data_IF_335209640523
#
_entry.id   IF_335209640523
#
_cell.length_a   1.000
_cell.length_b   1.000
_cell.length_c   1.000
_cell.angle_alpha   90.00
_cell.angle_beta   90.00
_cell.angle_gamma   90.00
#
_symmetry.space_group_name_H-M   'P 1'
#
loop_
_entity.id
_entity.type
_entity.pdbx_description
1 polymer ?
#
# COMPACT_ATOMS: atom_id res chain seq x y z
N UNK A 1 -63.32 35.78 -27.54
CA UNK A 1 -62.01 35.61 -26.82
C UNK A 1 -60.97 35.24 -26.17
N UNK A 2 -60.73 34.02 -26.84
CA UNK A 2 -59.90 32.95 -26.28
C UNK A 2 -58.38 33.52 -25.83
N UNK A 3 -57.71 33.76 -24.51
CA UNK A 3 -56.70 33.84 -24.01
C UNK A 3 -56.27 32.87 -23.78
N UNK A 4 -54.72 32.17 -24.98
CA UNK A 4 -54.03 31.27 -24.62
C UNK A 4 -53.36 31.89 -24.08
N UNK A 5 -52.93 31.06 -22.58
CA UNK A 5 -51.64 31.21 -21.62
C UNK A 5 -50.61 30.18 -22.36
N UNK A 6 -49.57 31.03 -22.78
CA UNK A 6 -48.32 30.08 -22.68
C UNK A 6 -47.39 29.88 -21.59
N UNK A 7 -47.32 28.88 -21.06
CA UNK A 7 -46.75 28.26 -20.20
C UNK A 7 -45.43 27.64 -20.53
N UNK A 8 -44.49 28.71 -20.02
CA UNK A 8 -42.87 28.74 -20.24
C UNK A 8 -42.06 27.68 -19.38
N UNK A 9 -41.84 26.79 -19.85
CA UNK A 9 -40.69 25.50 -18.81
C UNK A 9 -40.01 25.72 -18.66
N UNK A 10 -39.32 26.62 -17.59
CA UNK A 10 -37.71 26.73 -17.40
C UNK A 10 -37.29 25.28 -16.87
N UNK A 11 -36.36 24.88 -18.28
CA UNK A 11 -35.68 23.71 -17.90
C UNK A 11 -34.68 24.51 -16.98
N UNK A 12 -34.23 24.21 -15.25
CA UNK A 12 -33.02 24.15 -15.15
C UNK A 12 -31.58 23.48 -15.29
N UNK A 13 -31.02 23.69 -15.99
CA UNK A 13 -29.70 23.29 -16.45
C UNK A 13 -28.88 23.15 -15.00
N UNK A 14 -28.86 21.86 -14.45
CA UNK A 14 -28.47 22.17 -13.16
C UNK A 14 -26.39 21.28 -13.35
N UNK A 15 -25.60 22.49 -13.62
CA UNK A 15 -24.12 22.14 -13.52
C UNK A 15 -23.69 20.77 -13.31
N UNK A 16 -23.65 19.81 -13.84
CA UNK A 16 -22.86 18.52 -13.29
C UNK A 16 -21.16 18.95 -13.03
N UNK A 17 -21.15 19.02 -11.91
CA UNK A 17 -19.28 19.20 -11.31
C UNK A 17 -18.65 17.92 -11.34
N UNK A 18 -18.08 18.40 -12.37
CA UNK A 18 -17.31 16.84 -13.22
C UNK A 18 -15.66 17.15 -11.48
N UNK A 19 -15.96 16.56 -10.39
CA UNK A 19 -14.61 16.28 -9.80
C UNK A 19 -13.15 16.75 -10.52
N UNK A 20 -12.79 17.41 -10.22
CA UNK A 20 -10.98 17.45 -10.59
C UNK A 20 -10.28 16.02 -10.10
N UNK A 21 -9.58 15.61 -10.95
CA UNK A 21 -9.31 14.29 -10.62
C UNK A 21 -8.22 14.65 -9.78
N UNK A 22 -7.92 14.27 -8.25
CA UNK A 22 -6.65 14.42 -7.72
C UNK A 22 -5.59 13.51 -7.58
N UNK A 23 -4.29 13.74 -7.60
CA UNK A 23 -3.01 12.83 -7.39
C UNK A 23 -2.57 12.67 -5.57
N UNK A 24 -1.89 11.84 -5.64
CA UNK A 24 -1.43 11.30 -4.47
C UNK A 24 -0.08 10.99 -4.76
N UNK A 25 0.78 11.51 -3.79
CA UNK A 25 2.51 11.46 -4.21
C UNK A 25 3.16 10.98 -3.24
N UNK A 26 3.38 9.74 -3.06
CA UNK A 26 4.32 9.23 -1.23
C UNK A 26 5.43 9.95 -1.55
N UNK A 27 5.57 10.77 -0.09
CA UNK A 27 6.87 11.94 -0.16
C UNK A 27 7.57 11.09 1.10
N UNK A 28 7.33 10.36 2.28
CA UNK A 28 8.23 9.51 2.84
C UNK A 28 7.86 7.98 3.34
N UNK A 29 8.56 7.17 3.33
CA UNK A 29 7.79 5.95 3.80
C UNK A 29 9.26 5.05 5.00
N UNK A 30 8.62 4.52 5.91
CA UNK A 30 9.41 3.46 6.63
C UNK A 30 8.52 2.08 6.21
N UNK A 31 9.46 1.42 5.92
CA UNK A 31 9.37 -0.13 5.90
C UNK A 31 9.96 -1.14 6.53
N UNK A 32 8.86 -1.80 7.65
CA UNK A 32 9.87 -2.88 8.38
C UNK A 32 9.44 -4.21 7.90
N UNK A 33 10.23 -5.16 7.97
CA UNK A 33 9.89 -6.58 8.12
C UNK A 33 10.60 -6.81 9.29
N UNK A 34 9.94 -8.14 9.70
CA UNK A 34 10.08 -8.70 10.96
C UNK A 34 9.82 -10.31 10.39
N UNK A 35 11.39 -10.90 10.94
CA UNK A 35 11.37 -12.52 10.60
C UNK A 35 11.66 -12.87 12.21
N UNK A 36 11.12 -13.96 12.81
CA UNK A 36 11.55 -14.63 13.92
C UNK A 36 12.09 -16.16 14.10
N UNK A 37 13.09 -16.29 14.67
CA UNK A 37 13.78 -17.37 14.66
C UNK A 37 13.75 -17.92 15.89
N UNK A 38 13.69 -19.02 16.54
CA UNK A 38 13.85 -19.72 17.86
C UNK A 38 14.81 -18.85 18.84
N UNK A 39 15.79 -18.63 18.05
CA UNK A 39 17.08 -18.04 18.27
C UNK A 39 17.66 -16.43 18.30
N UNK A 40 17.25 -16.37 17.44
CA UNK A 40 17.14 -14.73 17.15
C UNK A 40 15.69 -13.90 16.32
N UNK A 41 15.89 -12.69 16.48
CA UNK A 41 15.00 -12.05 15.95
C UNK A 41 15.72 -10.99 14.84
N UNK A 42 15.12 -10.61 13.76
CA UNK A 42 15.08 -10.03 12.81
C UNK A 42 14.81 -8.93 12.38
N UNK A 43 14.82 -7.99 12.00
CA UNK A 43 13.78 -7.08 11.26
C UNK A 43 15.01 -6.05 10.26
N UNK A 44 14.48 -5.88 9.05
CA UNK A 44 15.27 -4.90 7.98
C UNK A 44 14.01 -4.23 7.44
N UNK A 45 14.71 -2.85 7.53
CA UNK A 45 14.36 -1.75 7.21
C UNK A 45 14.11 -0.83 5.67
N UNK A 46 13.13 -0.37 5.04
CA UNK A 46 13.69 0.28 3.81
C UNK A 46 12.67 1.58 3.99
N UNK A 47 13.12 2.82 3.61
CA UNK A 47 12.51 3.84 2.93
C UNK A 47 12.96 4.14 1.82
N UNK A 48 12.89 3.15 0.84
CA UNK A 48 13.18 3.57 -0.46
C UNK A 48 11.80 3.51 -1.52
N UNK A 49 10.27 3.51 -0.92
CA UNK A 49 8.94 2.89 -1.51
C UNK A 49 8.59 4.79 -2.16
N UNK A 50 8.27 4.26 -3.18
CA UNK A 50 7.46 5.35 -4.27
C UNK A 50 6.33 4.89 -4.82
N UNK A 51 5.17 6.05 -4.62
CA UNK A 51 4.05 5.38 -4.29
C UNK A 51 3.53 6.51 -5.19
N UNK A 52 2.28 6.32 -6.30
CA UNK A 52 1.15 6.88 -6.52
C UNK A 52 0.10 6.88 -6.36
N UNK A 53 -1.09 7.94 -6.44
CA UNK A 53 -2.33 7.64 -6.30
C UNK A 53 -3.00 8.15 -7.12
N UNK A 54 -4.24 8.30 -7.95
CA UNK A 54 -5.20 8.85 -8.50
C UNK A 54 -6.71 8.83 -8.68
N UNK A 55 -7.09 9.61 -8.16
CA UNK A 55 -8.64 9.72 -7.74
C UNK A 55 -9.58 10.23 -9.34
N UNK A 56 -10.62 9.08 -8.77
CA UNK A 56 -11.39 9.18 -10.22
C UNK A 56 -12.59 9.02 -9.64
N UNK A 57 -13.70 9.86 -10.18
CA UNK A 57 -15.18 9.63 -9.62
C UNK A 57 -15.36 9.11 -7.81
N UNK A 58 -14.91 9.83 -6.74
CA UNK A 58 -14.66 9.35 -5.78
C UNK A 58 -14.17 8.15 -5.38
N UNK A 59 -13.09 7.92 -6.44
CA UNK A 59 -12.63 6.41 -6.03
C UNK A 59 -10.83 6.88 -6.59
N UNK A 60 -9.74 6.14 -5.29
CA UNK A 60 -8.41 6.32 -5.50
C UNK A 60 -7.78 5.32 -5.71
N UNK A 61 -7.42 5.10 -6.98
CA UNK A 61 -6.39 3.77 -7.33
C UNK A 61 -4.64 3.99 -6.95
N UNK A 62 -4.16 3.11 -5.75
CA UNK A 62 -2.89 3.34 -5.12
C UNK A 62 -1.94 2.40 -6.11
N UNK A 63 -0.94 2.57 -5.92
CA UNK A 63 0.66 1.71 -6.51
C UNK A 63 1.42 2.40 -5.87
N UNK A 64 2.14 1.28 -5.06
CA UNK A 64 3.50 1.39 -4.49
C UNK A 64 4.51 0.66 -4.59
N UNK A 65 5.37 0.95 -5.06
CA UNK A 65 7.15 0.19 -5.44
C UNK A 65 7.90 0.46 -4.46
N UNK A 66 8.50 -1.10 -4.02
CA UNK A 66 9.84 -0.90 -3.15
C UNK A 66 10.70 -1.74 -3.56
N UNK A 67 11.98 -1.30 -3.67
CA UNK A 67 12.56 -2.09 -4.00
C UNK A 67 13.55 -3.10 -3.05
N UNK A 68 13.23 -4.40 -3.55
CA UNK A 68 13.80 -5.38 -2.67
C UNK A 68 14.80 -5.47 -1.95
N UNK A 69 16.04 -4.76 -3.09
CA UNK A 69 17.68 -4.35 -2.42
C UNK A 69 17.59 -3.39 -1.47
N UNK A 70 16.67 -2.93 -1.01
CA UNK A 70 16.35 -1.61 -0.43
C UNK A 70 16.52 -1.93 1.23
N UNK A 71 15.87 -3.00 1.62
CA UNK A 71 16.06 -3.68 2.79
C UNK A 71 17.21 -3.67 3.72
N UNK A 72 17.41 -3.02 4.65
CA UNK A 72 18.96 -2.82 5.59
C UNK A 72 18.36 -3.96 6.77
N UNK A 73 19.04 -4.80 7.17
CA UNK A 73 18.50 -5.77 8.35
C UNK A 73 20.00 -5.63 9.39
N UNK A 74 20.85 -4.57 9.11
CA UNK A 74 22.60 -4.15 9.19
C UNK A 74 23.50 -5.32 9.35
N UNK A 75 23.06 -6.44 8.45
CA UNK A 75 24.19 -7.01 8.29
C UNK A 75 23.90 -7.75 6.81
N UNK A 76 25.06 -7.75 5.97
CA UNK A 76 24.97 -7.80 4.53
C UNK A 76 25.20 -8.66 3.96
N UNK A 77 25.30 -9.89 4.39
CA UNK A 77 25.49 -11.43 4.14
C UNK A 77 24.11 -11.60 4.54
N UNK A 78 23.20 -11.14 5.49
CA UNK A 78 21.71 -11.68 5.73
C UNK A 78 20.59 -10.86 4.87
N UNK A 79 21.13 -9.94 4.12
CA UNK A 79 20.50 -9.09 3.18
C UNK A 79 20.78 -9.77 1.82
N UNK A 80 21.77 -10.12 1.52
CA UNK A 80 21.99 -10.52 0.35
C UNK A 80 21.48 -12.28 0.14
N UNK A 81 21.25 -13.31 1.41
CA UNK A 81 20.52 -14.14 1.79
C UNK A 81 19.29 -14.11 1.49
N UNK A 82 18.80 -13.01 2.09
CA UNK A 82 16.71 -12.42 1.67
C UNK A 82 17.04 -12.44 0.09
N UNK A 83 17.54 -11.85 -0.63
CA UNK A 83 17.78 -11.18 -1.84
C UNK A 83 18.22 -13.08 -2.87
N UNK A 84 18.39 -13.71 -2.36
CA UNK A 84 18.46 -15.37 -2.98
C UNK A 84 17.30 -15.99 -3.21
N UNK A 85 16.72 -15.97 -1.48
CA UNK A 85 15.64 -16.60 -1.30
C UNK A 85 14.41 -16.28 -1.98
N UNK A 86 14.06 -14.45 -1.72
CA UNK A 86 12.86 -14.23 -2.31
C UNK A 86 13.19 -13.94 -4.08
N UNK A 87 14.39 -13.92 -4.57
CA UNK A 87 14.15 -14.41 -6.23
C UNK A 87 14.58 -12.67 -6.59
N UNK A 88 15.23 -11.59 -5.91
CA UNK A 88 15.55 -10.09 -5.72
C UNK A 88 16.09 -9.99 -6.96
N UNK A 89 17.06 -10.81 -7.46
CA UNK A 89 17.34 -10.13 -9.03
C UNK A 89 16.81 -10.44 -9.98
N UNK A 90 15.86 -11.49 -10.06
CA UNK A 90 14.42 -11.97 -11.03
C UNK A 90 13.53 -10.57 -10.67
N UNK A 91 12.74 -10.45 -9.48
CA UNK A 91 11.81 -9.88 -8.74
C UNK A 91 12.60 -8.24 -8.17
N UNK A 92 12.99 -7.64 -8.75
CA UNK A 92 13.96 -6.96 -7.70
C UNK A 92 12.59 -5.68 -7.03
N UNK A 93 11.35 -5.90 -7.31
CA UNK A 93 10.37 -4.77 -6.71
C UNK A 93 9.38 -6.04 -6.06
N UNK A 94 8.95 -5.05 -4.75
CA UNK A 94 8.04 -5.38 -4.04
C UNK A 94 6.82 -4.48 -4.40
N UNK A 95 5.64 -4.61 -5.33
CA UNK A 95 4.52 -3.76 -5.72
C UNK A 95 2.79 -4.10 -4.79
N UNK A 96 2.63 -2.88 -4.78
CA UNK A 96 1.28 -3.25 -3.63
C UNK A 96 0.30 -2.05 -4.62
N UNK A 97 -0.86 -2.91 -4.98
CA UNK A 97 -2.22 -2.04 -4.90
C UNK A 97 -3.42 -1.80 -4.37
N UNK A 98 -3.74 -1.18 -4.01
CA UNK A 98 -5.21 -0.92 -3.40
C UNK A 98 -5.88 0.09 -3.90
N UNK A 99 -7.42 -0.05 -3.78
CA UNK A 99 -8.30 0.67 -4.40
C UNK A 99 -9.07 1.43 -2.89
N UNK A 100 -9.25 2.60 -2.46
CA UNK A 100 -10.01 3.57 -1.45
C UNK A 100 -11.11 4.54 -1.92
N UNK A 101 -12.04 4.67 -1.39
CA UNK A 101 -12.67 5.72 -1.47
C UNK A 101 -12.08 6.91 -1.22
N UNK A 102 -12.42 7.81 -1.98
CA UNK A 102 -11.32 9.45 -1.64
C UNK A 102 -12.01 9.93 -0.13
N UNK A 103 -12.59 9.75 0.53
CA UNK A 103 -13.28 9.61 1.64
C UNK A 103 -12.60 8.88 2.78
N UNK A 104 -11.60 7.86 2.60
CA UNK A 104 -10.61 7.73 3.25
C UNK A 104 -9.39 8.54 4.09
N UNK A 105 -8.87 9.52 3.16
CA UNK A 105 -8.09 10.32 4.20
C UNK A 105 -8.60 11.33 5.10
N UNK A 106 -10.07 11.32 5.01
CA UNK A 106 -11.39 12.18 6.27
C UNK A 106 -11.43 10.89 7.30
N UNK A 107 -10.84 9.74 7.57
CA UNK A 107 -11.45 8.60 8.34
C UNK A 107 -9.94 8.56 9.41
N UNK A 108 -10.36 8.28 10.54
CA UNK A 108 -9.09 7.93 11.37
C UNK A 108 -8.57 6.64 11.38
N UNK A 109 -9.56 5.45 10.39
CA UNK A 109 -9.39 4.29 10.54
C UNK A 109 -9.74 3.66 9.19
N UNK A 110 -9.18 3.11 8.45
CA UNK A 110 -9.46 2.71 6.97
C UNK A 110 -8.76 1.14 7.17
N UNK A 111 -9.91 0.32 6.36
CA UNK A 111 -9.34 -1.41 6.14
C UNK A 111 -9.30 -1.06 4.75
N UNK A 112 -8.17 -1.51 4.25
CA UNK A 112 -7.74 -1.74 2.82
C UNK A 112 -7.62 -3.39 2.44
N UNK A 113 -7.90 -3.25 1.03
CA UNK A 113 -7.81 -4.95 0.18
C UNK A 113 -6.42 -4.47 -0.44
N UNK A 114 -5.73 -5.24 -0.28
CA UNK A 114 -4.30 -5.16 -1.32
C UNK A 114 -4.14 -5.86 -1.60
N UNK A 115 -2.98 -6.08 -2.55
CA UNK A 115 -2.86 -6.89 -4.05
C UNK A 115 -1.67 -6.63 -3.99
N UNK A 116 -0.64 -7.59 -3.53
CA UNK A 116 0.85 -7.48 -3.54
C UNK A 116 1.49 -8.80 -4.22
N UNK A 117 2.53 -8.16 -4.93
CA UNK A 117 3.15 -8.82 -5.99
C UNK A 117 4.64 -9.07 -5.10
N UNK A 118 5.23 -10.06 -4.89
CA UNK A 118 6.47 -9.93 -4.53
C UNK A 118 6.96 -11.76 -4.89
N UNK A 119 8.45 -11.88 -5.36
CA UNK A 119 8.95 -12.82 -5.52
C UNK A 119 8.44 -13.76 -6.79
N UNK A 120 7.78 -13.15 -7.68
CA UNK A 120 6.95 -13.35 -8.71
C UNK A 120 5.51 -13.96 -8.58
N UNK A 121 5.38 -13.73 -7.57
CA UNK A 121 3.89 -14.55 -6.73
C UNK A 121 2.91 -13.16 -6.71
N UNK A 122 1.46 -13.35 -6.55
CA UNK A 122 0.99 -12.36 -6.23
C UNK A 122 -0.26 -12.78 -5.12
N UNK A 123 -0.21 -11.78 -4.02
CA UNK A 123 -1.43 -12.47 -2.99
C UNK A 123 -2.34 -11.18 -2.40
N UNK A 124 -3.24 -11.45 -1.91
CA UNK A 124 -4.86 -11.11 -1.80
C UNK A 124 -4.76 -10.88 -0.30
N UNK A 125 -4.89 -9.68 0.28
CA UNK A 125 -4.86 -9.11 1.89
C UNK A 125 -6.27 -8.36 2.00
N UNK A 126 -7.28 -9.02 2.88
CA UNK A 126 -8.28 -8.12 2.76
C UNK A 126 -8.55 -7.51 4.22
N UNK A 127 -9.28 -6.37 4.18
CA UNK A 127 -9.83 -6.12 5.51
C UNK A 127 -8.23 -5.63 6.09
N UNK A 128 -7.37 -5.29 5.60
CA UNK A 128 -6.36 -4.90 6.40
C UNK A 128 -6.16 -3.28 7.02
N UNK A 129 -6.49 -3.24 8.47
CA UNK A 129 -6.59 -1.98 9.26
C UNK A 129 -4.94 -1.16 8.61
N UNK A 130 -5.69 -0.07 8.97
CA UNK A 130 -4.64 1.12 8.88
C UNK A 130 -5.43 1.94 9.67
N UNK A 131 -4.32 3.11 10.12
CA UNK A 131 -4.68 4.31 10.92
C UNK A 131 -4.18 5.22 9.97
N UNK A 132 -5.20 6.47 10.23
CA UNK A 132 -4.87 7.48 8.92
C UNK A 132 -5.24 8.63 9.82
N UNK A 133 -3.73 9.69 9.63
CA UNK A 133 -4.31 10.87 10.36
C UNK A 133 -3.68 12.14 9.38
N UNK A 134 -4.44 13.22 9.11
CA UNK A 134 -4.45 14.00 7.94
C UNK A 134 -4.30 15.56 8.68
N UNK A 135 -3.13 15.93 8.28
CA UNK A 135 -2.23 17.25 8.68
C UNK A 135 -1.94 18.09 7.55
N UNK A 136 -2.46 19.13 7.75
CA UNK A 136 -1.77 20.40 6.66
C UNK A 136 -1.58 20.19 5.31
N UNK A 137 -2.58 18.91 4.51
CA UNK A 137 -2.48 18.66 3.63
C UNK A 137 -1.49 17.16 3.20
N UNK A 138 -1.09 16.48 4.79
CA UNK A 138 -0.27 15.45 4.63
C UNK A 138 -0.94 14.04 5.35
N UNK A 139 -1.30 13.32 4.77
CA UNK A 139 -1.49 11.84 4.98
C UNK A 139 -0.38 11.31 5.87
N UNK A 140 -0.70 11.07 7.21
CA UNK A 140 0.31 9.80 7.63
C UNK A 140 -0.82 8.66 7.69
N UNK A 141 -0.19 7.38 6.86
CA UNK A 141 -0.50 5.82 7.05
C UNK A 141 0.54 5.23 8.14
N UNK A 142 -0.11 4.33 9.09
CA UNK A 142 0.53 3.26 10.01
C UNK A 142 -0.30 2.40 10.21
N UNK A 143 0.30 1.19 10.12
CA UNK A 143 -0.47 -0.42 10.09
C UNK A 143 0.65 -1.31 10.19
N UNK A 144 -0.14 -2.97 9.98
CA UNK A 144 0.87 -3.93 9.79
C UNK A 144 0.33 -4.74 9.07
N UNK A 145 1.03 -4.87 7.57
CA UNK A 145 0.07 -5.98 6.77
C UNK A 145 1.00 -7.31 7.03
N UNK A 146 -0.09 -8.36 7.45
CA UNK A 146 0.08 -9.88 8.07
C UNK A 146 0.48 -11.02 7.31
N UNK A 147 1.50 -10.54 5.93
CA UNK A 147 2.34 -11.45 5.62
C UNK A 147 3.12 -12.73 5.69
N UNK A 148 2.62 -13.56 4.73
CA UNK A 148 3.93 -14.84 5.61
C UNK A 148 4.57 -15.35 3.86
N UNK A 149 5.52 -16.07 4.15
CA UNK A 149 6.44 -16.33 3.07
C UNK A 149 5.74 -17.57 1.83
N UNK A 150 4.98 -18.15 2.71
CA UNK A 150 4.38 -19.30 1.98
C UNK A 150 2.86 -18.89 0.90
N UNK A 151 2.29 -17.82 1.04
CA UNK A 151 1.81 -16.66 0.22
C UNK A 151 2.50 -15.75 -0.88
N UNK A 152 3.95 -15.55 -0.83
CA UNK A 152 4.71 -15.73 -2.00
C UNK A 152 5.36 -17.19 -2.33
N UNK A 153 4.91 -18.43 -2.49
CA UNK A 153 5.47 -19.59 -2.43
C UNK A 153 7.12 -19.79 -2.06
N UNK A 154 7.47 -18.89 -1.02
CA UNK A 154 8.69 -18.98 -0.28
C UNK A 154 8.87 -20.09 0.76
N UNK A 155 9.33 -21.08 0.74
CA UNK A 155 9.55 -21.81 1.67
C UNK A 155 10.64 -21.42 2.87
N UNK A 156 10.52 -21.44 4.03
CA UNK A 156 10.65 -20.71 5.25
C UNK A 156 12.43 -21.31 5.64
N UNK A 157 13.28 -20.43 5.40
CA UNK A 157 14.59 -20.83 5.21
C UNK A 157 15.13 -21.31 6.29
N UNK A 158 15.93 -22.42 6.42
CA UNK A 158 16.43 -23.48 7.88
C UNK A 158 17.81 -22.44 7.98
N UNK A 159 17.80 -21.93 9.62
CA UNK A 159 19.43 -22.02 9.66
C UNK A 159 19.06 -23.33 11.01
N UNK A 160 20.55 -24.44 10.60
CA UNK A 160 20.73 -25.45 11.38
C UNK A 160 19.05 -26.07 11.20
N UNK A 161 18.67 -27.25 12.05
CA UNK A 161 17.55 -27.79 12.31
C UNK A 161 16.17 -27.37 11.95
N UNK A 162 16.01 -25.72 12.31
CA UNK A 162 15.15 -24.98 12.92
C UNK A 162 14.43 -23.83 11.47
N UNK A 163 13.53 -24.23 10.94
CA UNK A 163 13.19 -23.17 10.52
C UNK A 163 12.70 -21.78 10.88
N UNK A 164 13.02 -20.29 10.16
CA UNK A 164 12.62 -19.29 10.73
C UNK A 164 10.68 -19.42 10.75
N UNK A 165 10.32 -18.61 11.19
CA UNK A 165 8.59 -18.71 11.35
C UNK A 165 8.29 -18.10 9.71
N UNK A 166 7.08 -18.88 9.08
CA UNK A 166 6.67 -18.77 8.05
C UNK A 166 5.62 -17.09 7.89
N UNK A 167 5.22 -16.58 9.62
CA UNK A 167 5.04 -15.01 9.59
C UNK A 167 5.89 -14.47 8.97
N UNK A 168 6.07 -12.86 8.17
CA UNK A 168 6.70 -12.16 8.07
C UNK A 168 6.06 -10.81 7.90
N UNK A 169 4.98 -10.16 9.48
CA UNK A 169 4.81 -8.80 9.18
C UNK A 169 5.51 -7.84 8.81
N UNK A 170 4.79 -6.93 7.97
CA UNK A 170 5.42 -5.70 7.73
C UNK A 170 4.97 -4.36 8.04
N UNK A 171 5.60 -3.79 9.18
CA UNK A 171 5.10 -2.30 9.75
C UNK A 171 5.07 -1.58 8.20
N UNK A 172 3.97 -0.59 8.14
CA UNK A 172 3.97 0.51 7.22
C UNK A 172 3.75 1.53 8.27
N UNK A 173 4.59 2.58 7.81
CA UNK A 173 4.88 4.29 8.00
C UNK A 173 5.08 4.89 6.95
N UNK A 174 4.02 5.70 6.26
CA UNK A 174 4.10 6.63 5.26
C UNK A 174 3.49 7.85 5.00
N UNK A 175 4.19 8.66 4.72
CA UNK A 175 3.49 10.19 4.49
C UNK A 175 2.82 10.44 3.31
N UNK A 176 2.00 10.74 2.92
CA UNK A 176 0.92 11.26 1.47
C UNK A 176 1.18 12.51 1.65
N UNK A 177 0.71 13.18 -0.18
CA UNK A 177 0.87 14.52 -0.40
C UNK A 177 -0.66 14.34 -1.38
N UNK A 178 -1.57 15.08 -1.01
CA UNK A 178 -2.02 15.15 -2.38
C UNK A 178 -1.71 17.02 -3.29
N UNK A 179 -2.21 16.27 -4.48
CA UNK A 179 -1.37 17.77 -5.30
C UNK A 179 -2.78 17.98 -6.44
#
# INVERSE_FOLDING_TARGET
>A
MNKRILAALLLATVPAFAGADSQWVLQQSTLTYHVSHPLHQTEGVSHAAKGKGVCHAGQCDFLIAVPVKSFDSGDSNRDLHMLQVTRGAEFPLVTVRTRLPESAAASATINADLEIQFAGQTAQYKQVPFKVDTQGGETHITGTIPATLTDFKIDPPSLLPMPVKNDIPVRVDMTWHQQ
#
